data_IF_638546499161
#
_entry.id   IF_638546499161
#
_cell.length_a   1.000
_cell.length_b   1.000
_cell.length_c   1.000
_cell.angle_alpha   90.00
_cell.angle_beta   90.00
_cell.angle_gamma   90.00
#
_symmetry.space_group_name_H-M   'P 1'
#
loop_
_entity.id
_entity.type
_entity.pdbx_description
1 polymer ?
#
# COMPACT_ATOMS: atom_id res chain seq x y z
N UNK A 1 -10.22 1.23 -2.68
CA UNK A 1 -9.14 1.10 -1.90
C UNK A 1 -7.67 1.73 -2.53
N UNK A 2 -6.72 1.77 -1.59
CA UNK A 2 -5.44 1.67 -1.99
C UNK A 2 -4.17 0.99 -1.29
N UNK A 3 -3.14 0.30 -2.24
CA UNK A 3 -2.29 -0.44 -1.92
C UNK A 3 -1.14 0.02 -2.26
N UNK A 4 -0.17 -0.04 -1.35
CA UNK A 4 1.50 -0.07 -1.32
C UNK A 4 1.75 -1.11 -1.62
N UNK A 5 3.21 -1.47 -2.12
CA UNK A 5 3.92 -3.01 -2.10
C UNK A 5 5.18 -2.03 -2.04
N UNK A 6 5.96 -2.25 -1.13
CA UNK A 6 7.14 -2.16 -0.65
C UNK A 6 7.78 -3.15 0.07
N UNK A 7 9.69 -3.04 -0.25
CA UNK A 7 10.35 -3.75 -0.43
C UNK A 7 10.82 -4.16 1.58
N UNK A 8 10.28 -3.54 2.59
CA UNK A 8 10.82 -4.01 3.44
C UNK A 8 11.78 -2.70 4.19
N UNK A 9 11.42 -2.91 5.79
CA UNK A 9 12.24 -2.38 6.80
C UNK A 9 13.70 -1.67 5.82
N UNK A 10 14.77 -2.25 5.69
CA UNK A 10 16.20 -2.31 4.90
C UNK A 10 15.98 -1.26 3.27
N UNK A 11 14.86 -1.05 2.88
CA UNK A 11 14.35 -0.20 1.91
C UNK A 11 14.50 1.42 2.24
N UNK A 12 15.24 2.29 2.15
CA UNK A 12 15.13 3.80 2.75
C UNK A 12 14.00 4.53 1.94
N UNK A 13 13.87 4.27 0.81
CA UNK A 13 12.72 5.04 -0.03
C UNK A 13 11.35 4.35 0.29
N UNK A 14 11.39 2.80 0.91
CA UNK A 14 10.02 2.56 1.52
C UNK A 14 9.74 3.23 2.63
N UNK A 15 10.28 3.50 3.51
CA UNK A 15 9.92 3.85 4.77
C UNK A 15 9.76 5.97 4.51
N UNK A 16 10.42 6.38 3.22
CA UNK A 16 10.07 7.53 2.61
C UNK A 16 8.34 7.71 2.28
N UNK A 17 8.07 6.99 1.59
CA UNK A 17 6.76 6.35 0.47
C UNK A 17 6.15 6.51 2.09
N UNK A 18 5.95 5.50 2.82
CA UNK A 18 5.34 5.08 4.25
C UNK A 18 5.20 6.70 4.74
N UNK A 19 6.14 7.89 5.08
CA UNK A 19 6.21 8.57 6.11
C UNK A 19 4.82 10.10 4.86
N UNK A 20 5.59 9.55 3.63
CA UNK A 20 4.66 10.38 2.44
C UNK A 20 3.00 10.26 2.83
N UNK A 21 2.67 9.14 3.22
CA UNK A 21 1.23 8.62 2.80
C UNK A 21 0.52 9.03 4.42
N UNK A 22 1.80 8.64 5.06
CA UNK A 22 1.05 8.15 6.77
C UNK A 22 -0.10 9.82 7.45
N UNK A 23 0.17 10.80 6.74
CA UNK A 23 -0.27 12.05 7.18
C UNK A 23 -1.76 12.12 6.62
N UNK A 24 -1.70 11.51 5.28
CA UNK A 24 -3.31 11.33 4.67
C UNK A 24 -4.21 10.52 4.87
N UNK A 25 -3.73 9.29 5.44
CA UNK A 25 -4.54 7.93 5.87
C UNK A 25 -5.95 8.18 6.40
N UNK A 26 -6.41 9.34 7.00
CA UNK A 26 -7.62 10.04 7.74
C UNK A 26 -8.20 10.52 6.49
N UNK A 27 -7.58 11.38 5.87
CA UNK A 27 -8.35 12.14 4.59
C UNK A 27 -8.69 10.63 3.24
N UNK A 28 -7.62 9.68 2.66
CA UNK A 28 -8.32 8.59 2.02
C UNK A 28 -9.41 7.32 2.20
N UNK A 29 -9.42 7.17 4.01
CA UNK A 29 -10.59 7.20 4.90
C UNK A 29 -11.44 7.86 4.70
N UNK A 30 -11.61 8.78 4.63
CA UNK A 30 -13.00 9.77 4.58
C UNK A 30 -13.45 9.76 3.63
N UNK A 31 -12.15 9.81 2.25
CA UNK A 31 -12.73 9.70 0.70
C UNK A 31 -13.41 7.90 -0.01
N UNK A 32 -13.11 7.41 1.43
CA UNK A 32 -14.01 6.04 1.05
C UNK A 32 -12.54 5.03 0.13
N UNK A 33 -11.18 5.54 0.36
CA UNK A 33 -10.46 4.79 -0.13
C UNK A 33 -9.31 4.39 1.06
N UNK A 34 -9.75 3.49 1.84
CA UNK A 34 -8.41 3.14 3.21
C UNK A 34 -7.20 2.24 2.62
N UNK A 35 -6.00 2.85 2.96
CA UNK A 35 -4.89 2.72 2.69
C UNK A 35 -4.44 1.66 3.34
N UNK A 36 -3.72 0.45 2.43
CA UNK A 36 -2.75 -0.08 2.94
C UNK A 36 -1.60 -0.71 2.66
N UNK A 37 -0.23 -1.07 3.03
CA UNK A 37 0.64 -1.51 2.64
C UNK A 37 1.46 -2.74 3.04
N UNK A 38 1.77 -3.35 2.04
CA UNK A 38 1.93 -5.06 2.10
C UNK A 38 3.71 -4.98 1.50
N UNK A 39 4.30 -5.94 2.57
CA UNK A 39 5.83 -5.59 1.91
C UNK A 39 5.91 -7.19 1.95
N UNK A 40 7.47 -7.30 1.31
CA UNK A 40 8.21 -8.53 1.60
C UNK A 40 8.86 -9.13 3.27
N UNK A 41 8.81 -8.16 3.69
CA UNK A 41 9.32 -8.71 5.56
C UNK A 41 8.54 -9.90 5.61
N UNK A 42 8.82 -10.56 6.70
CA UNK A 42 8.37 -11.36 7.57
C UNK A 42 7.57 -10.47 8.59
N UNK A 43 7.09 -11.43 9.14
CA UNK A 43 6.47 -10.72 10.92
C UNK A 43 7.85 -9.80 11.70
N UNK A 44 8.87 -10.31 11.96
CA UNK A 44 9.67 -9.79 12.73
C UNK A 44 10.49 -8.59 11.61
N UNK A 45 10.34 -8.51 10.16
CA UNK A 45 10.51 -7.42 9.36
C UNK A 45 9.90 -6.27 9.65
N UNK A 46 8.38 -6.53 9.52
CA UNK A 46 7.06 -5.92 9.80
C UNK A 46 7.31 -4.89 11.10
N UNK A 47 7.53 -5.45 12.35
CA UNK A 47 7.72 -5.35 13.50
C UNK A 47 9.39 -4.03 13.93
N UNK A 48 10.10 -4.43 13.21
CA UNK A 48 11.08 -3.59 12.74
C UNK A 48 11.04 -2.22 11.68
N UNK A 49 9.75 -2.63 10.59
CA UNK A 49 9.34 -1.19 9.64
C UNK A 49 8.54 -0.86 10.92
N UNK A 50 7.55 -0.97 11.38
CA UNK A 50 7.01 -0.25 12.40
C UNK A 50 8.07 0.35 13.92
N UNK A 51 8.60 -0.15 14.06
CA UNK A 51 9.92 0.64 15.36
C UNK A 51 10.56 1.82 14.62
N UNK A 52 10.65 1.60 13.60
CA UNK A 52 11.55 2.62 12.44
C UNK A 52 11.46 3.75 11.96
N UNK A 53 9.93 3.56 12.09
CA UNK A 53 9.00 5.06 11.91
C UNK A 53 9.09 5.64 13.30
N UNK A 54 9.62 7.07 12.81
CA UNK A 54 10.26 7.95 14.10
C UNK A 54 8.79 8.84 14.62
N UNK A 55 7.97 9.10 13.44
CA UNK A 55 6.87 9.73 13.74
C UNK A 55 5.47 9.44 14.78
N UNK A 56 5.81 8.50 15.31
CA UNK A 56 5.19 8.12 16.16
C UNK A 56 4.55 6.81 15.67
N UNK A 57 2.96 6.75 15.80
CA UNK A 57 2.44 5.23 15.67
C UNK A 57 2.29 5.14 13.84
N UNK A 58 2.49 4.29 13.19
CA UNK A 58 2.54 4.12 11.80
C UNK A 58 1.18 4.00 11.72
N UNK A 59 0.52 4.93 10.94
CA UNK A 59 -1.31 4.58 10.94
C UNK A 59 -1.58 3.82 9.35
N UNK A 60 -0.66 3.79 8.79
CA UNK A 60 -0.95 2.92 7.78
C UNK A 60 -1.34 1.38 8.58
N UNK A 61 -2.20 0.66 8.09
CA UNK A 61 -1.92 -1.10 7.89
C UNK A 61 -0.98 -1.74 7.61
N UNK A 62 -0.05 -2.56 8.17
CA UNK A 62 0.89 -3.24 7.42
C UNK A 62 0.65 -4.42 7.45
N UNK A 63 1.14 -5.20 6.01
CA UNK A 63 0.60 -6.78 5.91
C UNK A 63 2.34 -7.28 5.38
N UNK A 64 2.42 -8.76 5.72
CA UNK A 64 3.62 -9.53 5.19
C UNK A 64 3.22 -10.08 4.17
N UNK A 65 4.05 -10.23 3.48
CA UNK A 65 4.08 -11.55 2.13
C UNK A 65 5.68 -12.21 1.93
N UNK A 66 6.09 -12.26 2.47
CA UNK A 66 7.51 -13.07 2.75
C UNK A 66 7.38 -14.11 1.60
N UNK A 67 6.35 -14.40 1.31
CA UNK A 67 6.17 -15.74 0.32
C UNK A 67 6.15 -15.37 -1.04
N UNK A 68 6.37 -14.08 -1.32
CA UNK A 68 6.23 -13.11 -2.53
C UNK A 68 4.41 -13.56 -3.70
N UNK A 69 4.36 -14.44 -3.07
CA UNK A 69 3.02 -14.78 -4.00
C UNK A 69 1.52 -13.83 -4.49
N UNK A 70 1.69 -12.87 -3.63
CA UNK A 70 0.61 -11.59 -3.67
C UNK A 70 1.65 -10.24 -4.32
N UNK A 71 2.88 -10.70 -4.17
CA UNK A 71 3.60 -9.48 -5.15
C UNK A 71 3.79 -9.86 -6.60
N UNK A 72 3.47 -11.36 -6.88
CA UNK A 72 3.96 -11.99 -8.39
C UNK A 72 2.21 -11.76 -8.65
N UNK A 73 1.26 -12.09 -8.27
CA UNK A 73 -0.08 -11.95 -8.30
C UNK A 73 -0.68 -10.40 -8.78
N UNK A 74 -0.11 -9.51 -8.29
CA UNK A 74 -0.04 -8.14 -8.75
C UNK A 74 0.93 -7.57 -9.82
N UNK A 75 1.96 -8.91 -10.30
CA UNK A 75 3.05 -8.57 -11.48
C UNK A 75 4.14 -7.04 -10.64
N UNK A 76 4.24 -7.27 -9.43
CA UNK A 76 4.96 -6.22 -8.46
C UNK A 76 6.63 -7.33 -8.03
N UNK A 77 6.46 -8.06 -9.47
CA UNK A 77 7.68 -8.83 -9.30
C UNK A 77 8.60 -8.74 -10.38
N UNK A 78 9.67 -8.55 -10.21
CA UNK A 78 10.45 -9.14 -11.70
C UNK A 78 11.13 -10.34 -12.14
N UNK A 79 10.82 -11.03 -12.74
CA UNK A 79 10.70 -12.41 -13.01
C UNK A 79 12.27 -13.13 -13.71
N UNK A 80 12.91 -11.71 -14.39
CA UNK A 80 14.12 -11.49 -15.37
C UNK A 80 15.21 -11.05 -14.26
N UNK A 81 14.92 -10.28 -13.34
CA UNK A 81 16.51 -9.54 -12.24
C UNK A 81 15.84 -11.13 -11.42
N UNK A 82 14.84 -11.47 -10.89
CA UNK A 82 14.06 -12.31 -9.65
C UNK A 82 14.06 -11.29 -8.42
N UNK A 83 13.44 -9.99 -8.98
CA UNK A 83 12.89 -9.00 -7.46
C UNK A 83 12.09 -8.12 -7.17
N UNK A 84 11.79 -8.54 -6.18
CA UNK A 84 10.12 -7.18 -5.97
C UNK A 84 10.37 -6.41 -6.35
N UNK A 85 9.31 -5.13 -6.79
CA UNK A 85 9.46 -4.25 -7.47
C UNK A 85 8.46 -3.07 -6.40
N UNK A 86 8.72 -2.06 -6.51
CA UNK A 86 7.77 -1.04 -5.70
C UNK A 86 6.40 -1.15 -6.55
N UNK A 87 4.61 -1.11 -5.73
CA UNK A 87 3.91 -1.07 -6.32
C UNK A 87 2.69 0.18 -5.89
N UNK A 88 2.17 1.17 -6.07
CA UNK A 88 0.57 1.70 -5.77
C UNK A 88 -0.36 1.59 -6.37
N UNK A 89 -1.45 0.97 -6.32
CA UNK A 89 -2.64 0.89 -6.90
C UNK A 89 -3.95 1.43 -6.11
N UNK A 90 -4.53 1.23 -7.19
CA UNK A 90 -6.51 1.83 -6.73
C UNK A 90 -6.78 0.65 -7.20
N UNK A 91 -8.08 0.08 -6.19
CA UNK A 91 -8.61 -0.89 -6.73
C UNK A 91 -9.93 -0.65 -6.37
N UNK A 92 -10.93 -0.76 -7.18
CA UNK A 92 -12.67 -0.52 -7.31
C UNK A 92 -13.04 -1.69 -5.99
N UNK A 93 -14.22 -1.54 -5.76
CA UNK A 93 -14.88 -2.18 -4.53
C UNK A 93 -15.64 -3.58 -4.85
N UNK A 94 -15.06 -3.71 -6.59
CA UNK A 94 -15.51 -5.39 -7.16
C UNK A 94 -13.63 -6.30 -7.43
N UNK A 95 -12.54 -5.53 -6.44
CA UNK A 95 -11.45 -5.97 -6.74
C UNK A 95 -10.59 -5.77 -7.93
N UNK A 96 -10.76 -4.75 -8.80
CA UNK A 96 -10.21 -4.84 -10.28
C UNK A 96 -9.43 -3.07 -9.92
N UNK A 97 -8.25 -3.42 -10.37
CA UNK A 97 -7.50 -2.32 -10.61
C UNK A 97 -7.54 -1.44 -11.48
N UNK A 98 -7.99 -0.13 -10.85
CA UNK A 98 -8.42 0.43 -12.31
C UNK A 98 -7.15 1.65 -12.31
N UNK A 99 -6.39 1.98 -11.26
CA UNK A 99 -4.89 2.69 -11.51
C UNK A 99 -3.54 1.44 -10.98
N UNK A 100 -2.51 1.65 -11.82
CA UNK A 100 -1.19 1.04 -11.24
C UNK A 100 0.04 2.26 -11.53
N UNK A 101 1.04 2.05 -10.55
CA UNK A 101 2.44 2.16 -11.25
C UNK A 101 3.05 1.02 -9.98
N UNK A 102 4.18 0.94 -11.26
CA UNK A 102 4.79 -0.52 -10.72
C UNK A 102 6.47 0.47 -11.61
N UNK A 103 7.03 -0.03 -10.51
CA UNK A 103 8.87 0.36 -11.00
C UNK A 103 9.95 -0.14 -9.75
N UNK A 104 10.74 0.26 -9.96
CA UNK A 104 12.11 0.39 -9.20
C UNK A 104 11.93 1.27 -7.90
N UNK A 105 11.67 2.68 -8.66
CA UNK A 105 11.20 3.65 -7.60
C UNK A 105 9.74 3.50 -6.65
N UNK A 106 9.28 3.90 -5.61
CA UNK A 106 8.47 3.75 -5.36
C UNK A 106 7.81 5.09 -5.73
N UNK A 107 6.24 5.14 -5.48
CA UNK A 107 5.68 6.41 -6.44
C UNK A 107 5.24 6.97 -4.92
N UNK A 108 5.49 8.87 -5.39
CA UNK A 108 5.90 9.47 -3.95
C UNK A 108 4.81 10.58 -3.29
N UNK A 109 3.55 10.42 -4.49
CA UNK A 109 2.63 11.72 -4.56
C UNK A 109 1.21 11.24 -3.71
N UNK A 110 0.99 11.06 -2.64
CA UNK A 110 -0.38 10.80 -2.02
C UNK A 110 -1.37 11.42 -2.81
N UNK A 111 -1.51 12.61 -2.60
CA UNK A 111 -2.00 14.08 -3.21
C UNK A 111 -2.76 13.52 -4.76
N UNK A 112 -1.78 12.83 -5.43
CA UNK A 112 -2.26 12.68 -7.14
C UNK A 112 -3.14 11.37 -6.93
N UNK A 113 -2.30 10.70 -6.14
CA UNK A 113 -3.17 8.94 -5.64
C UNK A 113 -4.66 9.23 -5.43
N UNK A 114 -4.82 10.64 -4.37
CA UNK A 114 -6.06 10.53 -3.92
C UNK A 114 -7.16 11.21 -4.80
N UNK A 115 -6.50 11.93 -5.72
CA UNK A 115 -7.25 12.73 -6.74
C UNK A 115 -8.10 12.12 -7.44
N UNK A 116 -6.88 11.18 -8.34
CA UNK A 116 -6.96 9.60 -8.84
C UNK A 116 -8.36 9.09 -8.88
N UNK A 117 -8.07 8.43 -7.44
CA UNK A 117 -9.33 7.65 -7.56
C UNK A 117 -9.95 8.51 -7.06
N UNK A 118 -10.52 9.24 -6.57
CA UNK A 118 -11.84 10.61 -6.38
C UNK A 118 -12.20 10.52 -8.42
N UNK A 119 -11.19 10.45 -9.36
CA UNK A 119 -11.53 10.84 -10.94
C UNK A 119 -12.02 9.27 -11.44
N UNK A 120 -11.66 8.33 -10.94
CA UNK A 120 -11.65 7.27 -11.59
C UNK A 120 -12.97 6.03 -10.74
N UNK A 121 -13.41 6.83 -9.57
CA UNK A 121 -14.44 5.97 -8.55
C UNK A 121 -14.98 7.06 -7.81
N UNK A 122 -16.09 7.62 -8.91
CA UNK A 122 -16.77 8.89 -8.38
C UNK A 122 -17.78 8.26 -7.66
N UNK A 123 -18.65 7.17 -7.71
CA UNK A 123 -19.77 6.21 -7.65
C UNK A 123 -18.92 5.64 -6.06
N UNK A 124 -18.31 5.28 -5.83
CA UNK A 124 -18.08 4.57 -4.99
C UNK A 124 -19.05 4.34 -3.26
N UNK A 125 -19.39 3.17 -3.41
CA UNK A 125 -20.45 3.01 -2.30
C UNK A 125 -19.47 3.15 -1.11
N UNK A 126 -19.68 3.53 -0.06
CA UNK A 126 -19.03 4.06 0.89
C UNK A 126 -18.17 2.65 1.66
N UNK A 127 -17.08 2.52 2.03
CA UNK A 127 -16.60 1.68 2.71
C UNK A 127 -16.92 1.48 3.87
N UNK A 128 -17.78 0.81 4.40
CA UNK A 128 -18.66 0.27 5.50
C UNK A 128 -17.48 -0.52 7.03
N UNK A 129 -15.53 -0.34 6.65
CA UNK A 129 -15.01 -0.51 7.72
C UNK A 129 -14.96 -1.72 7.16
N UNK A 130 -13.63 -2.79 7.97
CA UNK A 130 -13.19 -4.30 7.98
C UNK A 130 -14.68 -4.99 8.53
N UNK A 131 -15.44 -5.80 7.70
CA UNK A 131 -16.47 -6.32 8.76
C UNK A 131 -15.19 -7.38 9.60
N UNK A 132 -15.27 -6.99 10.97
CA UNK A 132 -14.23 -8.16 11.59
C UNK A 132 -15.29 -9.70 12.05
N UNK A 133 -15.53 -10.05 11.23
CA UNK A 133 -16.28 -11.21 11.25
C UNK A 133 -15.33 -12.59 10.28
N UNK A 134 -14.58 -12.29 10.33
CA UNK A 134 -13.15 -13.27 9.91
C UNK A 134 -12.51 -13.02 11.01
N UNK A 135 -12.43 -13.44 12.13
CA UNK A 135 -10.95 -13.56 12.92
C UNK A 135 -11.96 -14.85 14.10
#
# INVERSE_FOLDING_TARGET
HVLIFYLGFSCLHCAEQLQAFAPMVQEFEQAGFPLMAISTDNQEGLKTSIKNYDKGDLPIPLFSNDKLDVFKSFHVYDDFEKQPLHGTFIIDGKGNVVWQDISYEPFMDPKFVLKEAKRLLPDHEQWKGFALDVF
#
